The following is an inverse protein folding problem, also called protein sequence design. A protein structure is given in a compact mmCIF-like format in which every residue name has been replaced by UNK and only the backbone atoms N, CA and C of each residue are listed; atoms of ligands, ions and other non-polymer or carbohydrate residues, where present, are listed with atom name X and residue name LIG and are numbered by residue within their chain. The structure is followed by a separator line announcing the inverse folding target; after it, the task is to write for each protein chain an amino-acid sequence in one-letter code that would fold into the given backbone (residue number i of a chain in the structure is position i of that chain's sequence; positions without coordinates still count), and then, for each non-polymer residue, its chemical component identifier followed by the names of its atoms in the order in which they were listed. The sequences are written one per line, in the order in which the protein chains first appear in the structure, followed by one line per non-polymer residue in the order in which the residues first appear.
data_IF_798198723256
#
_entry.id   IF_798198723256
#
_cell.length_a   1.000
_cell.length_b   1.000
_cell.length_c   1.000
_cell.angle_alpha   90.00
_cell.angle_beta   90.00
_cell.angle_gamma   90.00
#
_symmetry.space_group_name_H-M   'P 1'
#
loop_
_entity.id
_entity.type
_entity.pdbx_description
1 polymer ?
#
# COMPACT_ATOMS: atom_id res chain seq x y z
N UNK A 1 1.94 -4.81 2.30
CA UNK A 1 3.07 -3.27 1.71
C UNK A 1 3.85 -3.02 2.50
N UNK A 2 4.94 -2.02 2.38
CA UNK A 2 6.00 -1.86 3.17
C UNK A 2 5.69 -0.59 3.31
N UNK A 3 6.57 -0.27 4.46
CA UNK A 3 6.75 0.83 5.11
C UNK A 3 8.18 1.43 5.42
N UNK A 4 8.53 2.15 5.68
CA UNK A 4 10.01 1.96 6.38
C UNK A 4 10.14 3.65 7.55
N UNK A 5 9.74 3.02 8.85
CA UNK A 5 10.08 3.83 9.53
C UNK A 5 11.23 4.09 10.01
N UNK A 6 11.26 5.94 10.15
CA UNK A 6 12.95 6.60 11.09
C UNK A 6 13.20 5.99 11.67
N UNK A 7 14.65 5.96 12.35
CA UNK A 7 15.33 5.95 12.90
C UNK A 7 16.41 6.60 13.26
N UNK A 8 16.99 6.91 14.72
CA UNK A 8 18.03 7.90 14.80
C UNK A 8 19.58 7.27 13.65
N UNK A 9 19.60 5.64 13.19
CA UNK A 9 20.11 6.14 12.21
C UNK A 9 19.53 4.79 11.20
N UNK A 10 18.97 5.30 10.13
CA UNK A 10 18.46 4.60 8.80
C UNK A 10 17.40 4.57 8.73
N UNK A 11 16.61 3.53 8.39
CA UNK A 11 15.14 3.00 8.04
C UNK A 11 14.99 1.81 8.21
N UNK A 12 13.79 1.65 9.75
CA UNK A 12 13.23 0.42 9.64
C UNK A 12 12.50 0.21 8.88
N UNK A 13 12.54 -1.40 7.88
CA UNK A 13 11.47 -1.49 6.89
C UNK A 13 10.08 -2.57 7.77
N UNK A 14 9.03 -1.82 7.37
CA UNK A 14 7.88 -3.00 8.19
C UNK A 14 7.23 -3.77 7.23
N UNK A 15 6.64 -4.43 6.93
CA UNK A 15 5.73 -5.12 6.34
C UNK A 15 4.38 -5.17 7.09
N UNK A 16 3.09 -4.87 6.17
CA UNK A 16 2.02 -4.68 6.98
C UNK A 16 1.12 -5.28 5.85
N UNK A 17 0.08 -6.07 6.40
CA UNK A 17 -0.81 -6.70 5.82
C UNK A 17 -2.07 -7.13 6.47
N UNK A 18 -3.12 -7.61 5.56
CA UNK A 18 -4.42 -7.67 6.59
C UNK A 18 -4.31 -9.35 7.69
N UNK A 19 -5.07 -8.96 8.63
CA UNK A 19 -4.49 -9.62 10.05
C UNK A 19 -5.30 -11.09 9.62
N UNK A 20 -6.23 -11.37 8.53
CA UNK A 20 -6.81 -12.57 8.06
C UNK A 20 -5.98 -13.32 6.60
N UNK A 21 -4.72 -12.36 6.51
CA UNK A 21 -4.16 -12.95 5.51
C UNK A 21 -4.68 -13.56 4.12
N UNK A 22 -6.10 -12.40 3.78
CA UNK A 22 -6.25 -12.19 2.74
C UNK A 22 -6.19 -11.52 1.91
N UNK A 23 -5.99 -11.36 0.43
CA UNK A 23 -5.89 -10.30 -0.58
C UNK A 23 -6.08 -8.75 -0.12
N UNK A 24 -5.45 -7.72 -0.14
CA UNK A 24 -5.83 -5.92 0.13
C UNK A 24 -5.74 -5.97 -1.10
N UNK A 25 -6.99 -5.14 -1.03
CA UNK A 25 -6.70 -3.94 -2.16
C UNK A 25 -6.65 -2.40 -2.20
N UNK A 26 -6.49 -1.76 -3.00
CA UNK A 26 -6.43 -0.46 -2.89
C UNK A 26 -6.85 0.14 -3.72
N UNK A 27 -7.75 1.57 -4.02
CA UNK A 27 -7.93 2.48 -4.28
C UNK A 27 -6.92 3.19 -5.37
N UNK A 28 -7.36 2.85 -6.41
CA UNK A 28 -6.20 3.45 -7.66
C UNK A 28 -6.86 4.11 -8.98
N UNK A 29 -6.18 5.22 -9.65
CA UNK A 29 -6.80 5.60 -10.76
C UNK A 29 -6.07 4.76 -11.60
N UNK A 30 -6.46 5.01 -12.84
CA UNK A 30 -5.52 4.28 -14.10
C UNK A 30 -6.27 5.42 -15.25
N UNK A 31 -5.24 5.14 -16.48
CA UNK A 31 -5.08 5.82 -17.99
C UNK A 31 -4.58 5.27 -18.79
N UNK A 32 -5.00 5.85 -19.87
CA UNK A 32 -4.35 4.95 -21.11
C UNK A 32 -3.91 6.09 -22.17
N UNK A 33 -2.30 6.14 -22.34
CA UNK A 33 -1.84 7.40 -23.30
C UNK A 33 -1.40 6.50 -24.10
N UNK A 34 -1.31 7.22 -25.54
CA UNK A 34 -0.86 6.70 -27.05
C UNK A 34 -0.26 7.57 -26.83
N UNK A 35 1.23 6.89 -27.53
CA UNK A 35 2.20 7.48 -28.42
C UNK A 35 1.81 7.88 -29.31
N UNK A 36 2.19 9.59 -29.63
CA UNK A 36 1.88 10.31 -30.84
C UNK A 36 3.13 9.50 -32.19
N UNK A 37 4.00 9.31 -31.55
CA UNK A 37 4.83 8.87 -33.18
C UNK A 37 4.90 7.41 -33.52
N UNK A 38 5.00 6.53 -32.09
CA UNK A 38 4.85 5.06 -31.96
C UNK A 38 3.66 4.45 -32.27
N UNK A 39 2.50 5.06 -32.06
CA UNK A 39 1.05 4.80 -31.88
C UNK A 39 0.64 3.75 -31.04
N UNK A 40 1.57 3.18 -29.95
CA UNK A 40 1.77 2.44 -28.75
C UNK A 40 1.13 3.37 -27.77
N UNK A 41 0.24 2.19 -27.22
CA UNK A 41 -0.81 2.51 -25.74
C UNK A 41 -0.07 2.19 -24.87
N UNK A 42 0.21 2.91 -23.94
CA UNK A 42 0.63 2.66 -22.60
C UNK A 42 -0.42 2.68 -21.38
N UNK A 43 -0.86 1.33 -20.56
CA UNK A 43 -1.46 2.17 -19.25
C UNK A 43 -0.67 2.08 -18.53
N UNK A 44 -1.08 2.91 -17.54
CA UNK A 44 -0.61 3.47 -16.51
C UNK A 44 -1.53 3.37 -14.92
N UNK A 45 -1.18 2.74 -13.99
CA UNK A 45 -2.35 3.28 -12.61
C UNK A 45 -1.21 3.76 -11.93
N UNK A 46 -2.12 4.39 -10.59
CA UNK A 46 -1.42 5.45 -9.43
C UNK A 46 -2.57 4.62 -8.30
N UNK A 47 -1.86 4.11 -7.20
CA UNK A 47 -2.67 4.39 -5.88
C UNK A 47 -2.94 5.20 -4.80
N UNK A 48 -3.97 5.45 -4.79
CA UNK A 48 -4.70 6.56 -4.04
C UNK A 48 -4.00 6.35 -2.85
N UNK A 49 -3.21 7.59 -1.79
CA UNK A 49 -2.83 8.11 -0.09
C UNK A 49 -3.64 8.25 0.30
N UNK A 50 -4.44 8.04 1.80
CA UNK A 50 -4.95 9.10 2.52
C UNK A 50 -3.99 8.58 4.12
N UNK A 51 -4.83 9.70 5.19
CA UNK A 51 -3.90 10.06 6.59
C UNK A 51 -3.81 8.28 7.33
N UNK A 52 -2.92 8.06 7.67
CA UNK A 52 -2.53 6.41 8.46
C UNK A 52 -3.45 6.52 9.19
N UNK A 53 -3.98 5.39 9.46
CA UNK A 53 -4.32 4.78 10.66
C UNK A 53 -3.22 4.54 12.15
N UNK A 54 -3.90 4.39 13.44
CA UNK A 54 -3.21 4.06 14.51
C UNK A 54 -2.00 2.89 14.21
N UNK A 55 -1.91 1.74 13.65
CA UNK A 55 -1.18 1.23 12.84
C UNK A 55 0.24 1.72 12.58
N UNK A 56 -0.15 2.61 11.64
CA UNK A 56 0.61 2.81 10.35
C UNK A 56 1.27 4.27 10.54
N UNK A 57 0.44 4.97 11.56
CA UNK A 57 1.00 6.54 12.01
C UNK A 57 2.64 6.29 12.87
N UNK A 58 2.72 5.75 13.41
CA UNK A 58 3.82 5.77 13.51
C UNK A 58 5.13 5.49 13.10
N UNK A 59 4.99 4.88 12.06
CA UNK A 59 6.01 4.29 10.65
C UNK A 59 5.99 5.25 9.86
N UNK A 60 4.86 5.99 9.64
CA UNK A 60 4.63 7.01 8.41
C UNK A 60 3.69 7.88 7.97
N UNK A 61 3.69 8.87 7.63
CA UNK A 61 2.33 9.96 7.46
C UNK A 61 1.57 9.77 6.32
N UNK A 62 1.40 8.13 5.46
CA UNK A 62 0.30 8.39 4.81
C UNK A 62 0.37 6.73 4.62
N UNK A 63 -0.78 6.09 4.43
CA UNK A 63 -1.27 4.70 3.87
C UNK A 63 -1.60 4.91 2.76
N UNK A 64 -1.84 3.73 2.04
CA UNK A 64 -2.84 3.52 0.74
C UNK A 64 -3.93 3.63 1.42
N UNK A 65 -4.98 4.15 0.80
CA UNK A 65 -6.49 3.86 0.61
C UNK A 65 -6.84 2.47 0.46
N UNK A 66 -7.37 1.84 1.57
CA UNK A 66 -7.41 0.48 1.58
C UNK A 66 -9.19 0.46 1.14
N UNK A 67 -9.57 -0.70 0.19
CA UNK A 67 -10.80 -0.61 -0.41
C UNK A 67 -11.41 -2.21 0.67
N UNK A 68 -12.31 -2.35 1.79
CA UNK A 68 -13.22 -3.74 1.88
C UNK A 68 -13.74 -4.21 0.60
N UNK A 69 -14.19 -5.02 1.06
CA UNK A 69 -14.76 -6.49 -0.10
C UNK A 69 -15.87 -5.86 -0.73
N UNK A 70 -16.36 -5.24 0.45
CA UNK A 70 -18.14 -4.73 -0.08
C UNK A 70 -18.63 -3.99 -0.88
N UNK A 71 -17.09 -3.08 -0.97
CA UNK A 71 -17.43 -1.40 -2.14
C UNK A 71 -16.74 -1.77 -2.77
N UNK A 72 -16.02 -3.24 -3.59
CA UNK A 72 -15.43 -3.34 -4.98
C UNK A 72 -16.04 -3.20 -5.90
N UNK A 73 -17.48 -3.24 -5.80
CA UNK A 73 -18.14 -3.00 -7.14
C UNK A 73 -18.67 -1.89 -7.45
N UNK A 74 -19.12 -1.04 -6.24
CA UNK A 74 -18.99 0.40 -6.42
C UNK A 74 -17.38 1.13 -7.29
N UNK A 75 -17.00 0.91 -6.09
CA UNK A 75 -15.59 1.22 -7.27
C UNK A 75 -15.70 0.85 -8.31
N UNK A 76 -15.22 0.29 -8.82
CA UNK A 76 -15.39 -0.31 -10.18
C UNK A 76 -15.87 -0.23 -11.28
N UNK A 77 -17.45 0.26 -10.92
CA UNK A 77 -18.78 0.97 -11.71
C UNK A 77 -18.08 1.87 -12.31
N UNK A 78 -17.74 1.97 -13.72
CA UNK A 78 -17.87 2.87 -14.71
C UNK A 78 -18.83 3.75 -14.97
N UNK A 79 -20.27 3.11 -14.76
CA UNK A 79 -21.56 4.34 -14.87
C UNK A 79 -21.77 4.88 -13.63
N UNK A 80 -21.39 4.59 -12.76
CA UNK A 80 -21.85 5.50 -11.10
C UNK A 80 -20.90 6.53 -10.98
N UNK A 81 -20.15 7.51 -11.74
CA UNK A 81 -19.31 8.23 -11.55
C UNK A 81 -19.99 9.25 -11.08
N UNK A 82 -20.26 9.55 -9.69
CA UNK A 82 -20.30 10.68 -8.47
C UNK A 82 -18.98 10.79 -8.41
N UNK A 83 -18.42 11.15 -8.46
CA UNK A 83 -16.89 11.80 -7.20
C UNK A 83 -16.92 12.01 -5.83
N UNK A 84 -17.99 12.52 -5.57
CA UNK A 84 -18.49 13.08 -4.48
C UNK A 84 -18.66 12.11 -3.46
N UNK A 85 -19.72 11.16 -4.02
CA UNK A 85 -20.22 9.65 -3.24
C UNK A 85 -18.64 8.78 -3.32
N UNK A 86 -17.57 8.92 -4.55
CA UNK A 86 -16.66 8.49 -4.10
C UNK A 86 -15.48 8.17 -2.87
N UNK A 87 -15.63 10.10 -3.00
CA UNK A 87 -14.61 10.95 -1.69
C UNK A 87 -15.57 10.20 -0.47
N UNK A 88 -16.22 10.40 -0.17
CA UNK A 88 -17.26 10.35 1.24
C UNK A 88 -16.91 8.43 1.41
N UNK A 89 -16.86 7.67 0.25
CA UNK A 89 -16.59 6.25 0.76
C UNK A 89 -15.30 5.86 0.57
N UNK A 90 -14.19 6.61 0.75
CA UNK A 90 -12.98 6.38 0.17
C UNK A 90 -12.42 7.13 2.18
N UNK A 91 -13.42 8.15 2.30
CA UNK A 91 -12.80 9.08 3.78
C UNK A 91 -13.21 7.96 5.34
N UNK A 92 -14.16 7.18 4.57
CA UNK A 92 -14.80 6.53 5.86
C UNK A 92 -14.66 5.28 6.01
N UNK A 93 -13.73 4.43 5.56
CA UNK A 93 -13.37 3.10 5.37
C UNK A 93 -11.67 2.90 5.52
N UNK A 94 -10.80 3.65 5.64
CA UNK A 94 -9.78 3.52 6.41
C UNK A 94 -9.14 2.54 7.26
N UNK A 95 -9.65 2.21 8.04
CA UNK A 95 -9.64 1.24 9.19
C UNK A 95 -9.89 -0.22 8.92
N UNK A 96 -9.16 -1.16 8.24
CA UNK A 96 -9.29 -2.90 7.98
C UNK A 96 -8.51 -2.96 8.86
N UNK A 97 -8.91 -4.33 9.42
CA UNK A 97 -8.00 -5.33 10.10
C UNK A 97 -6.79 -5.32 9.77
N UNK A 98 -5.61 -4.35 10.05
CA UNK A 98 -4.16 -4.86 9.55
C UNK A 98 -3.27 -5.47 10.59
N UNK A 99 -2.20 -5.83 10.43
CA UNK A 99 -1.02 -6.58 11.13
C UNK A 99 0.28 -5.92 10.60
N UNK A 100 1.37 -5.69 11.45
CA UNK A 100 2.13 -5.38 11.23
C UNK A 100 3.49 -6.23 11.90
N UNK A 101 4.72 -6.16 11.11
CA UNK A 101 5.81 -6.75 11.87
C UNK A 101 7.30 -5.40 10.76
N UNK A 102 8.56 -5.73 11.80
CA UNK A 102 9.72 -5.21 11.27
C UNK A 102 10.20 -6.46 10.91
N UNK A 103 10.94 -5.77 9.06
CA UNK A 103 11.44 -6.90 8.58
C UNK A 103 12.67 -6.52 8.03
N UNK A 104 13.65 -7.60 7.46
CA UNK A 104 15.19 -6.91 7.22
C UNK A 104 15.35 -6.12 6.18
N UNK A 105 16.38 -5.42 5.87
CA UNK A 105 16.84 -4.63 5.32
C UNK A 105 17.05 -5.53 3.81
N UNK A 106 16.80 -6.38 3.54
CA UNK A 106 16.86 -7.25 2.35
C UNK A 106 15.80 -6.55 1.48
N UNK A 107 15.04 -6.44 1.70
CA UNK A 107 13.55 -5.77 1.07
C UNK A 107 14.13 -3.62 0.17
N UNK A 108 15.01 -3.69 0.74
CA UNK A 108 15.77 -2.18 0.03
C UNK A 108 16.03 -2.72 -1.06
N UNK A 109 16.38 -3.53 -1.48
CA UNK A 109 17.11 -3.85 -3.35
C UNK A 109 16.21 -4.32 -4.22
N UNK A 110 15.35 -3.79 -4.92
CA UNK A 110 14.72 -4.56 -5.49
C UNK A 110 15.15 -5.66 -6.36
N UNK A 111 15.87 -6.09 -6.68
CA UNK A 111 16.68 -6.92 -6.84
C UNK A 111 15.94 -8.54 -6.21
N UNK A 112 15.51 -8.56 -4.60
CA UNK A 112 15.48 -9.27 -3.85
C UNK A 112 14.51 -9.94 -3.72
N UNK A 113 13.78 -10.81 -4.75
CA UNK A 113 12.77 -11.37 -4.70
C UNK A 113 12.51 -12.48 -3.71
N UNK A 114 12.73 -12.65 -2.64
CA UNK A 114 12.88 -13.42 -1.73
C UNK A 114 11.36 -13.69 -0.56
N UNK A 115 11.48 -14.88 -0.22
CA UNK A 115 10.43 -15.20 0.52
C UNK A 115 10.74 -14.60 1.99
N UNK A 116 12.13 -14.12 2.71
CA UNK A 116 13.20 -13.89 3.97
C UNK A 116 12.36 -12.35 4.09
N UNK A 117 11.90 -11.77 2.50
CA UNK A 117 11.67 -10.35 2.88
C UNK A 117 10.77 -9.94 3.71
N UNK A 118 9.66 -11.04 3.74
CA UNK A 118 7.58 -10.82 4.78
C UNK A 118 9.22 -11.33 6.27
N UNK A 119 9.54 -12.21 6.45
CA UNK A 119 9.55 -12.91 7.37
C UNK A 119 9.83 -11.93 9.17
N UNK A 120 9.20 -11.87 9.91
CA UNK A 120 9.23 -10.85 10.78
C UNK A 120 10.99 -11.28 11.43
N UNK A 121 11.42 -9.73 11.54
CA UNK A 121 13.17 -9.77 12.49
C UNK A 121 12.79 -10.45 13.60
N UNK A 122 13.67 -11.36 14.28
CA UNK A 122 13.83 -11.68 15.42
C UNK A 122 14.55 -10.54 16.32
N UNK A 123 13.78 -10.53 17.44
CA UNK A 123 13.39 -9.57 18.89
C UNK A 123 15.29 -9.81 18.94
N UNK A 124 16.38 -8.76 18.63
CA UNK A 124 17.51 -8.87 19.28
C UNK A 124 18.59 -8.39 18.07
N UNK A 125 18.43 -8.54 17.14
CA UNK A 125 18.77 -8.34 15.16
C UNK A 125 18.54 -6.92 15.17
N UNK A 126 19.41 -5.79 15.67
CA UNK A 126 19.39 -5.05 14.98
C UNK A 126 20.83 -4.95 13.54
N UNK A 127 20.33 -5.87 12.42
CA UNK A 127 21.71 -5.42 11.55
C UNK A 127 22.09 -4.29 11.47
N UNK A 128 22.93 -4.39 12.14
CA UNK A 128 24.04 -2.68 11.56
C UNK A 128 24.48 -3.40 10.26
N UNK A 129 23.86 -1.80 9.25
CA UNK A 129 24.39 -1.48 8.27
C UNK A 129 25.78 -0.93 8.10
#
# INVERSE_FOLDING_TARGET
FYEWEPKDKGKLPHYIYPADHEPMAFAGLWASWKDPESGEKLRTCTILTGEPNDLVQPIHDRMPVMLPRDVWSDWLDEDSVDTDQLTVLLATRSAVGLAEHAVSTLVNKVANNLPENIVPLETGAVDAS
#
